data_IF_230667747656
#
_entry.id   IF_230667747656
#
_cell.length_a   1.000
_cell.length_b   1.000
_cell.length_c   1.000
_cell.angle_alpha   90.00
_cell.angle_beta   90.00
_cell.angle_gamma   90.00
#
_symmetry.space_group_name_H-M   'P 1'
#
loop_
_entity.id
_entity.type
_entity.pdbx_description
1 polymer ?
#
# COMPACT_ATOMS: atom_id res chain seq x y z
N UNK A 1 3.89 -15.84 -0.05
CA UNK A 1 2.21 -16.22 -0.06
C UNK A 1 1.48 -16.05 0.59
N UNK A 2 1.45 -16.00 1.83
CA UNK A 2 0.18 -15.40 2.95
C UNK A 2 0.54 -14.23 3.07
N UNK A 3 1.72 -13.23 3.56
CA UNK A 3 2.28 -12.18 3.36
C UNK A 3 1.82 -11.00 2.36
N UNK A 4 2.29 -11.84 1.24
CA UNK A 4 2.17 -11.42 -0.05
C UNK A 4 0.60 -11.09 -0.62
N UNK A 5 -0.09 -11.83 -0.41
CA UNK A 5 -1.75 -11.37 -0.61
C UNK A 5 -2.19 -10.34 0.79
N UNK A 6 -1.97 -10.49 1.14
CA UNK A 6 -1.78 -9.01 2.61
C UNK A 6 -0.86 -8.20 2.19
N UNK A 7 -0.11 -7.94 2.18
CA UNK A 7 0.68 -6.98 0.72
C UNK A 7 0.14 -6.00 -0.46
N UNK A 8 -1.39 -7.38 -1.01
CA UNK A 8 -2.00 -7.08 -2.38
C UNK A 8 -3.18 -6.31 -1.98
N UNK A 9 -3.87 -6.92 -0.56
CA UNK A 9 -4.72 -6.28 -0.63
C UNK A 9 -4.42 -4.92 0.41
N UNK A 10 -3.87 -4.65 0.78
CA UNK A 10 -3.00 -3.55 1.53
C UNK A 10 -3.09 -2.41 0.09
N UNK A 11 -2.61 -2.40 -0.75
CA UNK A 11 -2.36 -1.80 -2.58
C UNK A 11 -3.63 -1.35 -2.78
N UNK A 12 -4.56 -2.69 -2.59
CA UNK A 12 -6.04 -2.35 -3.18
C UNK A 12 -6.58 -1.31 -2.71
N UNK A 13 -6.72 -1.41 -0.94
CA UNK A 13 -7.29 -0.59 -0.23
C UNK A 13 -6.49 0.87 -0.17
N UNK A 14 -5.44 1.03 -0.56
CA UNK A 14 -4.59 2.39 -0.59
C UNK A 14 -4.85 2.98 -2.11
N UNK A 15 -5.14 2.25 -2.82
CA UNK A 15 -6.03 3.20 -4.37
C UNK A 15 -7.15 3.26 -4.06
N UNK A 16 -8.16 2.56 -3.13
CA UNK A 16 -9.61 3.01 -2.75
C UNK A 16 -9.14 4.46 -2.30
N UNK A 17 -8.72 3.89 -1.32
CA UNK A 17 -8.66 5.66 -0.31
C UNK A 17 -8.19 6.56 -1.63
N UNK A 18 -7.30 6.69 -2.13
CA UNK A 18 -6.54 7.70 -3.00
C UNK A 18 -7.86 8.12 -4.33
N UNK A 19 -8.26 7.19 -5.17
CA UNK A 19 -9.61 7.00 -5.58
C UNK A 19 -10.31 8.04 -5.41
N UNK A 20 -11.34 8.32 -3.87
CA UNK A 20 -12.59 8.43 -3.41
C UNK A 20 -11.88 9.63 -2.59
N UNK A 21 -11.04 10.12 -2.30
CA UNK A 21 -10.44 11.35 -1.43
C UNK A 21 -10.11 12.55 -2.41
N UNK A 22 -10.89 13.54 -2.06
CA UNK A 22 -10.55 14.68 -2.45
C UNK A 22 -9.97 15.68 -1.67
N UNK A 23 -9.46 15.45 -0.13
CA UNK A 23 -8.34 15.67 0.36
C UNK A 23 -7.16 15.98 0.05
N UNK A 24 -6.28 16.95 -0.12
CA UNK A 24 -4.90 16.84 -0.14
C UNK A 24 -4.07 16.21 0.90
N UNK A 25 -4.18 16.25 2.04
CA UNK A 25 -3.30 16.03 2.87
C UNK A 25 -3.59 14.37 3.01
N UNK A 26 -4.55 13.88 2.89
CA UNK A 26 -5.20 12.59 2.44
C UNK A 26 -4.87 12.01 1.59
N UNK A 27 -5.35 12.76 0.34
CA UNK A 27 -3.83 12.05 -0.79
C UNK A 27 -2.47 11.55 -0.12
N UNK A 28 -1.70 13.26 -0.26
CA UNK A 28 -0.34 13.07 0.17
C UNK A 28 0.22 11.62 1.26
N UNK A 29 -0.68 11.14 2.25
CA UNK A 29 -0.89 10.88 3.13
C UNK A 29 -0.70 8.65 2.67
N UNK A 30 -1.81 8.75 1.43
CA UNK A 30 -2.50 7.90 0.70
C UNK A 30 -0.85 7.37 -0.50
N UNK A 31 -0.46 8.09 -0.58
CA UNK A 31 1.05 8.24 -1.78
C UNK A 31 2.24 7.71 -0.94
N UNK A 32 2.01 8.02 0.60
CA UNK A 32 3.52 7.66 1.30
C UNK A 32 2.80 6.25 1.81
N UNK A 33 1.72 6.05 2.32
CA UNK A 33 1.10 4.56 2.27
C UNK A 33 1.47 3.73 1.51
N UNK A 34 1.74 4.28 -0.38
CA UNK A 34 1.81 3.00 -1.20
C UNK A 34 3.24 2.48 -1.22
N UNK A 35 4.10 3.91 -0.72
CA UNK A 35 5.83 3.71 -0.88
C UNK A 35 5.75 2.60 0.72
N UNK A 36 5.50 2.79 1.21
CA UNK A 36 5.77 2.05 2.39
C UNK A 36 5.24 0.39 2.22
N UNK A 37 4.11 0.32 1.54
CA UNK A 37 3.38 -1.44 1.08
C UNK A 37 4.65 -1.71 0.20
N UNK A 38 5.08 -0.75 -0.36
CA UNK A 38 5.96 -1.60 -1.56
C UNK A 38 7.55 -2.12 -0.92
N UNK A 39 7.92 -1.52 0.10
CA UNK A 39 9.23 -1.71 1.28
C UNK A 39 8.92 -3.16 1.65
N UNK A 40 7.28 -3.41 2.30
CA UNK A 40 7.11 -4.32 3.01
C UNK A 40 7.39 -5.70 2.06
N UNK A 41 6.62 -5.12 0.72
CA UNK A 41 6.71 -6.46 -0.51
C UNK A 41 8.06 -6.74 -0.89
N UNK A 42 9.12 -6.17 -0.86
CA UNK A 42 10.37 -6.29 -1.39
C UNK A 42 11.07 -6.47 0.15
N UNK A 43 10.68 -6.96 1.20
CA UNK A 43 11.01 -7.30 2.36
C UNK A 43 10.22 -9.25 2.58
N UNK A 44 8.97 -9.05 2.33
CA UNK A 44 8.54 -10.40 2.19
C UNK A 44 9.43 -11.27 1.23
N UNK A 45 9.47 -10.69 -0.18
CA UNK A 45 10.45 -11.16 -1.01
C UNK A 45 12.16 -11.87 -0.94
N UNK A 46 12.69 -10.95 -0.01
CA UNK A 46 13.62 -11.18 0.62
C UNK A 46 14.21 -12.03 1.54
N UNK A 47 13.17 -12.67 2.18
CA UNK A 47 12.46 -13.37 3.28
C UNK A 47 12.46 -14.92 2.71
N UNK A 48 11.52 -14.91 1.47
CA UNK A 48 11.21 -16.49 0.82
C UNK A 48 12.34 -17.14 0.31
#
# INVERSE_FOLDING_TARGET
RKLDFIAQEMNREANTILSKTSDLEISNRGIELKTEIEKVREQIQNIE
#
